data_IF_333663859231
#
_entry.id   IF_333663859231
#
_cell.length_a   1.000
_cell.length_b   1.000
_cell.length_c   1.000
_cell.angle_alpha   90.00
_cell.angle_beta   90.00
_cell.angle_gamma   90.00
#
_symmetry.space_group_name_H-M   'P 1'
#
loop_
_entity.id
_entity.type
_entity.pdbx_description
1 polymer ?
#
# COMPACT_ATOMS: atom_id res chain seq x y z
N UNK A 1 67.72 -22.95 27.48
CA UNK A 1 66.81 -23.38 27.02
C UNK A 1 67.02 -22.55 25.61
N UNK A 2 67.62 -22.67 24.78
CA UNK A 2 68.06 -21.42 23.52
C UNK A 2 66.40 -21.80 22.49
N UNK A 3 65.57 -20.89 22.64
CA UNK A 3 64.46 -21.43 21.25
C UNK A 3 65.52 -20.44 20.15
N UNK A 4 65.41 -21.56 19.13
CA UNK A 4 65.66 -21.41 17.70
C UNK A 4 64.69 -20.69 17.43
N UNK A 5 65.16 -19.32 16.75
CA UNK A 5 65.20 -18.40 15.89
C UNK A 5 64.62 -18.89 14.48
N UNK A 6 63.55 -19.75 14.03
CA UNK A 6 63.44 -20.35 13.01
C UNK A 6 62.95 -18.94 11.97
N UNK A 7 64.12 -18.17 10.71
CA UNK A 7 63.50 -17.83 9.86
C UNK A 7 62.77 -18.30 8.90
N UNK A 8 61.71 -18.05 9.02
CA UNK A 8 61.06 -18.87 7.27
C UNK A 8 61.47 -18.36 6.06
N UNK A 9 61.46 -19.63 5.45
CA UNK A 9 62.00 -19.53 3.92
C UNK A 9 61.08 -18.43 2.96
N UNK A 10 61.62 -17.81 2.33
CA UNK A 10 61.04 -16.87 1.37
C UNK A 10 60.04 -17.88 0.31
N UNK A 11 59.89 -19.48 0.31
CA UNK A 11 59.05 -20.10 -0.06
C UNK A 11 57.27 -19.86 0.94
N UNK A 12 57.98 -20.15 2.37
CA UNK A 12 56.92 -20.47 2.98
C UNK A 12 56.00 -18.76 3.16
N UNK A 13 56.69 -17.52 2.95
CA UNK A 13 56.25 -16.35 3.11
C UNK A 13 55.46 -16.32 1.83
N UNK A 14 55.93 -17.07 0.58
CA UNK A 14 54.82 -16.71 -0.63
C UNK A 14 53.67 -17.69 -0.54
N UNK A 15 54.11 -19.12 -0.41
CA UNK A 15 52.75 -19.82 0.06
C UNK A 15 52.10 -18.86 0.99
N UNK A 16 51.89 -18.75 1.99
CA UNK A 16 51.35 -17.42 3.07
C UNK A 16 50.19 -16.62 2.74
N UNK A 17 50.97 -15.75 1.67
CA UNK A 17 50.82 -14.56 0.40
C UNK A 17 49.30 -14.95 -0.17
N UNK A 18 49.83 -16.21 -1.17
CA UNK A 18 48.48 -16.89 -1.72
C UNK A 18 47.26 -17.54 -0.66
N UNK A 19 47.72 -18.22 0.22
CA UNK A 19 46.46 -18.74 1.13
C UNK A 19 45.56 -16.94 1.51
N UNK A 20 46.71 -16.39 2.08
CA UNK A 20 45.53 -15.07 2.61
C UNK A 20 44.91 -14.50 1.57
N UNK A 21 45.40 -14.53 0.43
CA UNK A 21 44.83 -14.17 -1.21
C UNK A 21 43.28 -15.13 -1.37
N UNK A 22 44.04 -16.22 -1.07
CA UNK A 22 42.42 -17.03 -1.88
C UNK A 22 41.36 -16.73 -0.36
N UNK A 23 41.43 -16.89 0.56
CA UNK A 23 40.83 -17.01 1.81
C UNK A 23 39.84 -15.57 1.69
N UNK A 24 40.72 -14.13 0.61
CA UNK A 24 39.38 -12.96 0.18
C UNK A 24 39.43 -13.01 -0.35
N UNK A 25 39.39 -13.88 -1.56
CA UNK A 25 39.36 -13.93 -3.03
C UNK A 25 37.44 -15.34 -2.76
N UNK A 26 37.66 -16.33 -2.24
CA UNK A 26 36.92 -17.66 -2.19
C UNK A 26 35.02 -17.03 -1.66
N UNK A 27 35.35 -16.33 -0.26
CA UNK A 27 34.05 -15.95 0.29
C UNK A 27 33.50 -14.91 -1.17
N UNK A 28 34.15 -14.05 -1.85
CA UNK A 28 33.11 -13.30 -2.76
C UNK A 28 32.77 -14.36 -3.86
N UNK A 29 33.55 -15.18 -4.51
CA UNK A 29 33.17 -16.01 -5.42
C UNK A 29 32.24 -17.26 -5.08
N UNK A 30 31.65 -17.34 -3.66
CA UNK A 30 31.03 -18.29 -3.43
C UNK A 30 29.04 -17.15 -3.48
N UNK A 31 28.99 -17.77 -4.39
CA UNK A 31 27.50 -18.18 -5.11
C UNK A 31 26.60 -17.43 -3.60
N UNK A 32 25.97 -16.68 -3.70
CA UNK A 32 24.66 -16.43 -2.84
C UNK A 32 23.87 -17.88 -2.59
N UNK A 33 23.86 -18.50 -1.35
CA UNK A 33 23.11 -19.64 -1.17
C UNK A 33 22.03 -19.72 -1.42
N UNK A 34 21.03 -20.48 -1.84
CA UNK A 34 19.72 -20.64 -2.15
C UNK A 34 18.81 -20.04 -2.05
N UNK A 35 18.73 -19.82 -0.11
CA UNK A 35 17.75 -18.99 0.30
C UNK A 35 17.99 -17.35 -0.06
N UNK A 36 19.22 -17.02 -0.24
CA UNK A 36 19.37 -15.69 -0.43
C UNK A 36 19.11 -15.00 -1.88
N UNK A 37 19.70 -15.77 -2.69
CA UNK A 37 18.94 -15.64 -4.32
C UNK A 37 17.51 -15.53 -4.08
N UNK A 38 16.75 -16.40 -3.83
CA UNK A 38 14.81 -16.86 -3.53
C UNK A 38 14.55 -15.39 -2.67
N UNK A 39 15.64 -15.09 -1.69
CA UNK A 39 14.99 -13.67 -1.02
C UNK A 39 15.15 -12.72 -2.28
N UNK A 40 16.15 -12.38 -3.19
CA UNK A 40 16.55 -11.43 -3.90
C UNK A 40 15.24 -11.60 -5.08
N UNK A 41 14.93 -12.44 -5.02
CA UNK A 41 13.91 -12.94 -6.33
C UNK A 41 12.95 -12.35 -6.46
N UNK A 42 12.62 -13.00 -4.73
CA UNK A 42 10.70 -12.19 -4.65
C UNK A 42 11.32 -10.83 -4.47
N UNK A 43 12.23 -10.52 -3.74
CA UNK A 43 12.10 -8.70 -3.65
C UNK A 43 11.98 -7.86 -4.64
N UNK A 44 12.27 -8.54 -5.83
CA UNK A 44 12.22 -8.11 -6.96
C UNK A 44 11.03 -8.07 -7.87
N UNK A 45 10.50 -9.49 -7.86
CA UNK A 45 9.17 -9.49 -8.01
C UNK A 45 8.42 -8.92 -7.23
N UNK A 46 8.60 -8.44 -6.10
CA UNK A 46 7.28 -7.23 -5.31
C UNK A 46 7.64 -5.91 -6.03
N UNK A 47 8.99 -5.75 -5.59
CA UNK A 47 9.30 -4.54 -6.36
C UNK A 47 8.70 -3.86 -7.42
N UNK A 48 8.60 -4.91 -8.89
CA UNK A 48 8.06 -4.91 -9.71
C UNK A 48 6.26 -4.74 -10.15
N UNK A 49 5.81 -5.30 -9.23
CA UNK A 49 4.39 -5.49 -8.80
C UNK A 49 4.21 -4.46 -8.61
N UNK A 50 4.87 -3.61 -7.31
CA UNK A 50 4.08 -2.80 -6.94
C UNK A 50 4.51 -1.97 -7.78
N UNK A 51 5.01 -1.56 -8.67
CA UNK A 51 5.50 -0.51 -9.52
C UNK A 51 4.35 -0.81 -10.67
N UNK A 52 4.21 -1.96 -11.38
CA UNK A 52 3.08 -2.13 -12.08
C UNK A 52 1.84 -1.57 -11.64
N UNK A 53 1.40 -1.84 -10.33
CA UNK A 53 0.29 -1.36 -9.50
C UNK A 53 -0.06 0.35 -9.53
N UNK A 54 1.56 1.01 -9.53
CA UNK A 54 1.51 2.16 -8.99
C UNK A 54 0.76 2.71 -10.95
N UNK A 55 1.48 2.56 -12.05
CA UNK A 55 1.53 2.48 -12.95
C UNK A 55 -0.17 2.13 -13.44
N UNK A 56 -0.31 1.29 -13.32
CA UNK A 56 -1.85 1.09 -13.69
C UNK A 56 -3.21 1.96 -12.69
N UNK A 57 -2.54 2.71 -11.75
CA UNK A 57 -3.89 3.25 -11.20
C UNK A 57 -2.96 4.62 -11.13
N UNK A 58 -2.17 5.24 -11.75
CA UNK A 58 -1.92 6.47 -12.19
C UNK A 58 -3.06 7.46 -13.73
N UNK A 59 -3.34 8.03 -13.80
CA UNK A 59 -4.24 8.59 -14.37
C UNK A 59 -3.17 9.43 -15.00
N UNK A 60 -2.94 8.81 -16.89
CA UNK A 60 -2.20 9.27 -17.54
C UNK A 60 -3.01 10.59 -18.28
N UNK A 61 -1.65 11.51 -19.01
CA UNK A 61 -2.53 12.73 -19.64
C UNK A 61 -3.86 12.11 -20.43
N UNK A 62 -3.08 11.77 -21.42
CA UNK A 62 -4.18 10.94 -22.51
C UNK A 62 -5.90 10.41 -22.01
N UNK A 63 -5.54 9.81 -20.99
CA UNK A 63 -6.75 8.97 -20.26
C UNK A 63 -7.64 10.64 -19.72
N UNK A 64 -6.79 11.78 -18.91
CA UNK A 64 -7.47 12.70 -18.46
C UNK A 64 -8.08 13.50 -19.61
N UNK A 65 -7.80 13.93 -20.61
CA UNK A 65 -8.21 14.34 -21.78
C UNK A 65 -9.43 13.91 -22.27
N UNK A 66 -9.79 12.42 -22.08
CA UNK A 66 -11.03 11.98 -22.42
C UNK A 66 -11.98 11.81 -21.43
N UNK A 67 -11.81 12.25 -20.16
CA UNK A 67 -12.35 12.79 -19.14
C UNK A 67 -13.20 13.72 -19.39
N UNK A 68 -14.63 13.40 -18.54
CA UNK A 68 -15.56 14.19 -18.72
C UNK A 68 -15.03 15.73 -17.51
N UNK A 69 -15.11 17.44 -17.85
CA UNK A 69 -14.76 17.73 -17.38
C UNK A 69 -15.59 18.05 -15.83
N UNK A 70 -14.98 17.74 -14.88
CA UNK A 70 -15.12 18.04 -13.23
C UNK A 70 -14.79 19.12 -12.73
N UNK A 71 -15.16 19.66 -11.48
CA UNK A 71 -14.87 20.61 -10.55
C UNK A 71 -13.82 19.83 -9.91
N UNK A 72 -12.37 20.47 -9.91
CA UNK A 72 -11.12 20.10 -9.05
C UNK A 72 -11.25 20.10 -7.95
N UNK A 73 -11.78 21.72 -7.48
CA UNK A 73 -11.73 22.05 -6.50
C UNK A 73 -12.70 21.39 -5.28
N UNK A 74 -13.82 20.77 -5.72
CA UNK A 74 -14.76 19.91 -5.48
C UNK A 74 -14.58 18.59 -5.12
N UNK A 75 -13.76 18.21 -6.01
CA UNK A 75 -13.42 16.71 -6.40
C UNK A 75 -11.97 16.27 -6.78
N UNK A 76 -11.36 14.98 -5.62
CA UNK A 76 -10.25 14.72 -6.28
C UNK A 76 -10.65 13.37 -7.36
N UNK A 77 -9.73 13.26 -8.66
CA UNK A 77 -9.42 12.27 -8.93
C UNK A 77 -9.20 10.92 -8.65
N UNK A 78 -9.19 10.03 -8.70
CA UNK A 78 -8.51 8.90 -8.81
C UNK A 78 -9.12 7.26 -9.48
N UNK A 79 -7.95 6.70 -9.50
CA UNK A 79 -8.10 5.77 -10.54
C UNK A 79 -8.01 4.48 -9.87
N UNK A 80 -8.90 3.75 -9.94
CA UNK A 80 -8.65 2.46 -9.28
C UNK A 80 -9.43 0.93 -9.92
N UNK A 81 -8.57 0.17 -10.05
CA UNK A 81 -9.37 -0.99 -10.93
C UNK A 81 -9.41 -0.83 -12.46
N UNK A 82 -9.02 -0.14 -12.87
CA UNK A 82 -8.93 0.81 -14.10
C UNK A 82 -9.85 1.69 -14.29
N UNK A 83 -11.09 1.90 -13.60
CA UNK A 83 -12.09 2.44 -13.07
C UNK A 83 -11.54 4.22 -12.43
N UNK A 84 -12.32 4.91 -12.80
CA UNK A 84 -12.09 6.52 -12.61
C UNK A 84 -13.44 6.97 -11.54
N UNK A 85 -12.40 7.50 -10.52
CA UNK A 85 -13.37 7.42 -9.62
C UNK A 85 -13.20 9.40 -9.12
N UNK A 86 -14.53 10.28 -8.57
CA UNK A 86 -14.52 11.49 -7.93
C UNK A 86 -15.15 11.36 -6.26
N UNK A 87 -13.59 11.57 -5.83
CA UNK A 87 -13.86 11.72 -4.19
C UNK A 87 -13.76 12.92 -3.96
N UNK A 88 -15.37 13.21 -3.16
CA UNK A 88 -15.08 14.70 -2.69
C UNK A 88 -14.48 15.44 -1.84
N UNK A 89 -13.81 16.03 -2.15
CA UNK A 89 -12.07 16.81 -1.40
C UNK A 89 -11.92 16.83 0.03
N UNK A 90 -13.15 16.98 0.89
CA UNK A 90 -13.49 17.02 2.68
C UNK A 90 -13.01 15.59 2.59
N UNK A 91 -13.73 14.61 1.77
CA UNK A 91 -13.01 13.45 2.44
C UNK A 91 -11.51 13.02 1.62
N UNK A 92 -11.12 13.40 0.88
CA UNK A 92 -9.86 12.88 -0.35
C UNK A 92 -8.70 13.01 0.90
N UNK A 93 -8.17 11.44 0.62
CA UNK A 93 -6.93 11.13 1.14
C UNK A 93 -5.88 10.02 0.50
N UNK A 94 -4.54 10.42 1.11
CA UNK A 94 -3.86 9.24 0.37
C UNK A 94 -4.70 7.96 0.15
N UNK A 95 -4.36 7.37 -0.98
CA UNK A 95 -5.20 6.10 -1.77
C UNK A 95 -6.67 5.95 -1.60
N UNK A 96 -7.57 6.69 -1.08
CA UNK A 96 -8.59 6.96 -0.81
C UNK A 96 -9.40 8.24 -0.55
N UNK A 97 -10.04 7.67 0.65
CA UNK A 97 -10.61 9.01 1.55
C UNK A 97 -10.54 8.36 3.13
N UNK A 98 -10.91 9.73 4.09
CA UNK A 98 -10.54 9.68 5.09
C UNK A 98 -11.70 10.28 5.93
N UNK A 99 -11.91 9.00 7.11
CA UNK A 99 -13.57 9.47 8.07
C UNK A 99 -12.60 10.10 9.15
N UNK A 100 -13.22 11.40 9.42
CA UNK A 100 -12.85 12.54 10.79
C UNK A 100 -13.71 11.98 11.97
N UNK A 101 -13.00 11.60 12.55
CA UNK A 101 -13.63 10.90 13.95
C UNK A 101 -13.58 12.10 15.19
N UNK A 102 -14.71 12.17 15.82
CA UNK A 102 -15.94 11.93 15.56
C UNK A 102 -17.05 12.35 14.67
N UNK A 103 -16.85 13.67 14.21
CA UNK A 103 -17.12 14.27 13.41
C UNK A 103 -17.94 13.82 12.24
N UNK A 104 -17.00 13.33 11.24
CA UNK A 104 -17.74 13.08 10.05
C UNK A 104 -18.99 11.68 10.48
N UNK A 105 -18.41 10.77 11.71
CA UNK A 105 -19.65 9.74 12.13
C UNK A 105 -20.48 10.69 12.67
N UNK A 106 -20.48 11.17 12.93
CA UNK A 106 -22.16 12.34 13.36
C UNK A 106 -22.91 12.85 12.75
N UNK A 107 -21.77 13.56 12.07
CA UNK A 107 -22.77 14.12 10.25
C UNK A 107 -23.66 13.43 9.73
N UNK A 108 -22.84 12.14 9.26
CA UNK A 108 -23.34 11.31 8.22
C UNK A 108 -24.42 10.07 8.72
N UNK A 109 -24.14 9.70 10.21
CA UNK A 109 -25.01 8.88 10.52
C UNK A 109 -26.26 9.44 11.81
N UNK A 110 -26.32 11.00 11.90
CA UNK A 110 -26.98 11.15 13.10
C UNK A 110 -26.60 10.76 14.56
N UNK A 111 -25.07 10.75 14.56
CA UNK A 111 -24.84 9.99 15.93
C UNK A 111 -24.23 11.35 16.52
N UNK A 112 -24.14 11.18 17.89
CA UNK A 112 -23.56 11.67 19.00
C UNK A 112 -22.32 11.24 19.50
N UNK A 113 -21.26 10.91 19.44
CA UNK A 113 -20.58 10.63 19.91
C UNK A 113 -19.41 11.18 20.30
N UNK A 114 -18.68 11.42 21.29
CA UNK A 114 -17.85 12.52 22.19
C UNK A 114 -16.52 11.70 21.34
N UNK A 115 -15.45 12.65 21.06
CA UNK A 115 -14.22 12.68 20.49
C UNK A 115 -13.17 12.42 21.77
N UNK A 116 -13.27 11.23 22.19
CA UNK A 116 -12.33 10.52 23.43
C UNK A 116 -11.15 10.00 22.68
N UNK A 117 -10.72 10.44 21.44
CA UNK A 117 -9.22 9.68 21.20
C UNK A 117 -8.44 11.20 20.82
N UNK A 118 -8.66 11.98 21.06
CA UNK A 118 -8.16 13.42 20.64
C UNK A 118 -8.26 13.85 19.76
N UNK A 119 -8.00 15.65 19.36
CA UNK A 119 -8.30 16.57 18.64
C UNK A 119 -7.42 15.49 17.24
N UNK A 120 -7.84 15.69 15.87
CA UNK A 120 -7.78 15.28 14.39
C UNK A 120 -7.55 13.18 14.37
N UNK A 121 -8.01 12.65 15.47
CA UNK A 121 -8.18 11.35 14.89
C UNK A 121 -8.80 11.24 13.55
N UNK A 122 -8.41 10.41 12.67
CA UNK A 122 -8.86 9.93 11.40
C UNK A 122 -9.10 8.22 11.05
N UNK A 123 -9.71 7.94 10.34
CA UNK A 123 -9.74 6.69 10.04
C UNK A 123 -9.71 6.63 8.83
N UNK A 124 -8.18 5.94 8.15
CA UNK A 124 -8.05 6.00 6.33
C UNK A 124 -8.86 4.51 5.86
N UNK A 125 -9.66 4.94 5.12
CA UNK A 125 -10.36 4.32 3.86
C UNK A 125 -9.65 3.87 2.40
N UNK A 126 -9.05 2.91 2.42
CA UNK A 126 -7.92 2.78 1.83
C UNK A 126 -8.60 1.77 0.67
N UNK A 127 -8.50 2.46 -0.71
CA UNK A 127 -9.14 1.42 -1.92
C UNK A 127 -8.04 0.72 -2.65
N UNK A 128 -7.99 -0.46 -3.23
CA UNK A 128 -6.86 -1.11 -3.65
C UNK A 128 -7.56 -2.15 -4.94
N UNK A 129 -6.76 -1.71 -5.68
CA UNK A 129 -6.90 -3.02 -7.39
C UNK A 129 -6.60 -4.13 -6.60
N UNK A 130 -7.22 -5.11 -6.86
CA UNK A 130 -7.20 -6.51 -6.28
C UNK A 130 -5.89 -7.18 -6.62
N UNK A 131 -5.63 -6.82 -8.67
CA UNK A 131 -4.36 -7.43 -9.30
C UNK A 131 -3.10 -7.13 -8.75
N UNK A 132 -2.71 -6.36 -8.02
CA UNK A 132 -1.57 -5.82 -7.44
C UNK A 132 -1.68 -5.35 -5.66
N UNK A 133 -2.38 -6.27 -5.31
CA UNK A 133 -2.52 -6.36 -3.51
C UNK A 133 -1.70 -7.19 -3.06
N UNK A 134 -0.74 -6.71 -2.50
CA UNK A 134 0.45 -7.87 -2.04
C UNK A 134 -0.32 -9.25 -0.85
N UNK A 135 -1.13 -8.42 0.07
CA UNK A 135 -1.35 -9.08 1.08
C UNK A 135 -2.38 -10.29 0.45
N UNK A 136 -3.00 -11.08 2.13
CA UNK A 136 -4.28 -12.27 1.14
C UNK A 136 -5.47 -11.79 0.88
N UNK A 137 -5.99 -11.93 -0.33
CA UNK A 137 -6.89 -11.78 -1.09
C UNK A 137 -8.25 -12.04 -0.47
N UNK A 138 -7.78 -13.40 0.51
CA UNK A 138 -9.25 -14.10 1.18
C UNK A 138 -9.63 -13.28 2.78
N UNK A 139 -8.51 -11.88 2.75
CA UNK A 139 -9.11 -11.27 4.17
C UNK A 139 -10.29 -9.94 3.50
N UNK A 140 -10.73 -9.93 2.24
CA UNK A 140 -11.90 -9.09 1.64
C UNK A 140 -13.28 -9.34 1.54
N UNK A 141 -12.94 -11.38 1.81
CA UNK A 141 -13.97 -12.10 1.32
C UNK A 141 -15.47 -12.62 2.48
N UNK A 142 -15.08 -11.21 3.13
CA UNK A 142 -16.10 -10.62 4.18
C UNK A 142 -17.31 -10.16 3.75
N UNK A 143 -18.42 -9.90 4.35
CA UNK A 143 -19.63 -8.87 4.36
C UNK A 143 -18.98 -7.51 4.58
N UNK A 144 -19.32 -6.46 4.22
CA UNK A 144 -18.95 -5.36 4.81
C UNK A 144 -19.64 -4.93 5.79
N UNK A 145 -18.57 -4.64 7.03
CA UNK A 145 -18.94 -4.11 8.14
C UNK A 145 -19.29 -5.37 9.60
N UNK A 146 -18.86 -6.12 8.72
CA UNK A 146 -18.30 -7.49 10.10
C UNK A 146 -16.99 -6.72 11.05
N UNK A 147 -17.21 -6.67 12.15
CA UNK A 147 -16.54 -6.09 13.50
C UNK A 147 -15.31 -6.46 13.56
N UNK A 148 -14.59 -7.47 12.76
CA UNK A 148 -13.11 -7.98 12.99
C UNK A 148 -11.87 -7.56 12.29
N UNK A 149 -12.17 -7.48 10.96
CA UNK A 149 -11.65 -7.58 9.81
C UNK A 149 -11.23 -6.18 9.10
N UNK A 150 -11.66 -4.81 9.33
CA UNK A 150 -11.16 -4.01 8.57
C UNK A 150 -11.86 -3.67 7.17
N UNK A 151 -11.80 -5.02 6.17
CA UNK A 151 -11.80 -5.27 5.39
C UNK A 151 -12.63 -6.03 4.53
N UNK A 152 -13.74 -5.15 3.16
CA UNK A 152 -14.67 -5.53 2.34
C UNK A 152 -14.24 -5.38 1.05
N UNK A 153 -14.81 -6.21 -0.25
CA UNK A 153 -15.42 -5.70 -1.24
C UNK A 153 -16.09 -4.74 -1.55
N UNK A 154 -15.73 -3.67 -2.75
CA UNK A 154 -16.87 -2.98 -2.98
C UNK A 154 -16.79 -2.57 -4.19
N UNK A 155 -17.60 -2.90 -5.13
CA UNK A 155 -17.87 -2.54 -6.74
C UNK A 155 -15.73 -2.82 -7.56
N UNK A 156 -15.73 -4.54 -6.56
CA UNK A 156 -14.65 -4.99 -7.23
C UNK A 156 -12.85 -4.24 -6.75
N UNK A 157 -13.33 -3.48 -5.97
CA UNK A 157 -12.02 -2.33 -5.36
C UNK A 157 -12.18 -3.21 -3.62
N UNK A 158 -10.96 -3.21 -3.52
CA UNK A 158 -10.48 -4.14 -2.07
C UNK A 158 -10.61 -2.58 -0.89
N UNK A 159 -11.62 -2.60 -0.41
CA UNK A 159 -11.79 -1.60 0.93
C UNK A 159 -10.63 -2.07 2.30
N UNK A 160 -9.85 -1.19 2.41
CA UNK A 160 -9.56 -1.17 4.02
C UNK A 160 -9.71 -0.02 4.98
N UNK A 161 -10.71 -0.50 6.00
CA UNK A 161 -10.51 0.53 6.98
C UNK A 161 -8.97 0.31 8.02
N UNK A 162 -8.32 2.02 7.79
CA UNK A 162 -7.26 1.72 8.67
C UNK A 162 -7.15 2.52 10.16
N UNK A 163 -6.95 2.44 11.29
CA UNK A 163 -6.64 2.88 12.64
C UNK A 163 -5.56 3.80 12.21
N UNK A 164 -5.34 4.83 11.58
CA UNK A 164 -4.17 5.79 11.43
C UNK A 164 -3.23 6.03 12.64
N UNK A 165 -3.89 5.82 13.69
CA UNK A 165 -3.72 6.72 15.30
C UNK A 165 -3.29 5.29 16.12
N UNK A 166 -3.65 4.01 15.66
CA UNK A 166 -3.54 3.13 16.43
C UNK A 166 -4.40 3.03 17.48
N UNK A 167 -5.62 3.97 18.13
CA UNK A 167 -6.11 4.08 18.98
C UNK A 167 -7.23 2.72 19.47
N UNK A 168 -7.05 2.50 21.11
CA UNK A 168 -8.54 1.43 20.66
C UNK A 168 -10.21 1.78 20.74
N UNK A 169 -10.62 1.13 19.72
CA UNK A 169 -11.94 1.35 19.11
C UNK A 169 -12.76 0.03 19.51
N UNK A 170 -14.29 0.37 20.34
CA UNK A 170 -14.91 -0.63 20.43
C UNK A 170 -15.46 -1.00 19.23
N UNK A 171 -15.99 -2.11 19.03
CA UNK A 171 -16.78 -3.00 18.08
C UNK A 171 -18.03 -1.95 17.52
N UNK A 172 -18.74 -1.28 18.20
CA UNK A 172 -19.60 0.15 18.09
C UNK A 172 -19.41 0.76 16.99
N UNK A 173 -18.01 1.60 17.83
CA UNK A 173 -17.55 2.60 17.28
C UNK A 173 -17.09 1.99 16.08
N UNK A 174 -16.58 0.97 15.68
CA UNK A 174 -16.04 0.12 14.86
C UNK A 174 -17.27 0.23 13.59
N UNK A 175 -18.11 -0.28 13.96
CA UNK A 175 -19.29 -0.48 13.05
C UNK A 175 -20.16 0.83 12.21
N UNK A 176 -20.09 1.88 12.89
CA UNK A 176 -20.58 2.82 12.99
C UNK A 176 -19.30 3.95 12.01
N UNK A 177 -18.06 3.73 12.42
CA UNK A 177 -17.21 4.36 11.19
C UNK A 177 -17.01 3.02 9.50
N UNK A 178 -17.31 1.96 9.70
CA UNK A 178 -17.60 1.06 8.33
C UNK A 178 -19.00 1.41 7.73
N UNK A 179 -20.34 1.79 8.45
CA UNK A 179 -21.14 2.17 7.98
C UNK A 179 -21.31 3.66 7.50
N UNK A 180 -20.00 4.91 7.89
CA UNK A 180 -19.77 5.82 7.55
C UNK A 180 -19.04 5.47 6.33
N UNK A 181 -18.17 4.51 5.99
CA UNK A 181 -17.49 4.40 4.65
C UNK A 181 -18.52 4.11 3.57
N UNK A 182 -19.06 3.06 4.25
CA UNK A 182 -20.07 2.60 3.05
C UNK A 182 -21.15 3.91 2.28
N UNK A 183 -21.46 4.55 3.49
CA UNK A 183 -22.44 5.50 2.71
C UNK A 183 -21.28 6.16 1.73
N UNK A 184 -20.45 6.67 2.27
CA UNK A 184 -19.21 7.87 1.82
C UNK A 184 -19.53 6.86 -0.15
N UNK A 185 -19.14 5.85 0.04
CA UNK A 185 -19.01 4.89 -0.78
C UNK A 185 -19.48 4.78 -1.96
N UNK A 186 -20.78 4.70 -1.70
CA UNK A 186 -22.30 4.57 -2.13
C UNK A 186 -22.94 5.78 -2.64
N UNK A 187 -23.00 6.47 -1.65
CA UNK A 187 -23.65 8.03 -2.10
C UNK A 187 -22.85 9.17 -2.46
N UNK A 188 -21.75 9.49 -2.24
CA UNK A 188 -20.87 10.35 -2.31
C UNK A 188 -19.93 10.33 -3.12
N UNK A 189 -19.21 9.10 -3.35
CA UNK A 189 -18.14 8.46 -4.53
C UNK A 189 -18.47 8.24 -6.03
N UNK A 190 -18.21 9.13 -6.64
CA UNK A 190 -19.41 8.88 -8.34
C UNK A 190 -18.24 8.33 -9.00
N UNK A 191 -18.57 7.48 -9.70
CA UNK A 191 -17.52 6.76 -10.74
C UNK A 191 -17.76 7.42 -12.23
N UNK A 192 -16.79 7.65 -12.99
CA UNK A 192 -16.87 8.01 -14.20
C UNK A 192 -17.00 7.00 -15.44
N UNK A 193 -18.61 6.67 -15.68
CA UNK A 193 -18.54 5.58 -17.02
C UNK A 193 -18.31 5.90 -17.86
N UNK A 194 -18.72 6.89 -18.17
CA UNK A 194 -18.57 7.50 -19.88
C UNK A 194 -16.92 8.28 -20.08
N UNK A 195 -16.00 7.75 -21.05
CA UNK A 195 -14.61 8.62 -21.64
C UNK A 195 -15.45 8.71 -22.76
N UNK A 196 -14.60 10.05 -22.83
CA UNK A 196 -15.07 10.59 -24.26
C UNK A 196 -13.91 9.92 -25.62
N UNK A 197 -14.11 9.10 -26.64
CA UNK A 197 -13.38 8.87 -27.86
C UNK A 197 -12.61 10.05 -28.27
N UNK A 198 -11.72 10.33 -28.24
CA UNK A 198 -10.86 11.18 -29.49
C UNK A 198 -11.23 10.94 -30.57
N UNK A 199 -11.89 12.09 -31.73
CA UNK A 199 -12.21 11.89 -32.82
C UNK A 199 -10.25 11.98 -33.35
N UNK A 200 -9.80 11.01 -34.44
CA UNK A 200 -8.51 11.30 -34.41
C UNK A 200 -9.21 12.57 -36.04
N UNK A 201 -8.69 13.38 -35.83
CA UNK A 201 -8.60 14.29 -37.18
C UNK A 201 -7.58 14.22 -38.18
#
# INVERSE_FOLDING_TARGET
MKIKNYRPSKGFMWTLLIIILMAWIVPKCIPLTKKKQDSLIRSNIERQRLRLAQEFDIVKPEERARLPKFDSRKYALEKRNGRFWLIPRQYYGDTGFNINWPDTVNEILGKKWKNEFGYGTFFKISMYSPQYYYGDLNTFNHESCSAKTGRFKWNGILIRIYNAHFVYVTNEQYLDICLTALKILNEEIKEIKEIKELKEN
#
